data_IF_952974814166
#
_entry.id   IF_952974814166
#
_cell.length_a   1.000
_cell.length_b   1.000
_cell.length_c   1.000
_cell.angle_alpha   90.00
_cell.angle_beta   90.00
_cell.angle_gamma   90.00
#
_symmetry.space_group_name_H-M   'P 1'
#
loop_
_entity.id
_entity.type
_entity.pdbx_description
1 polymer ?
#
# COMPACT_ATOMS: atom_id res chain seq x y z
N UNK A 1 -4.38 -4.16 -0.60
CA UNK A 1 -3.49 -5.18 0.35
C UNK A 1 -3.46 -4.12 1.43
N UNK A 2 -3.88 -3.00 2.07
CA UNK A 2 -3.26 -1.93 2.81
C UNK A 2 -4.55 -2.97 3.91
N UNK A 3 -5.94 -2.98 3.49
CA UNK A 3 -7.02 -2.59 4.17
C UNK A 3 -7.00 -4.57 4.67
N UNK A 4 -6.53 -5.35 3.82
CA UNK A 4 -6.52 -6.92 4.39
C UNK A 4 -4.98 -6.48 5.87
N UNK A 5 -4.13 -5.90 5.63
CA UNK A 5 -3.08 -5.81 6.24
C UNK A 5 -3.61 -5.65 7.70
N UNK A 6 -4.37 -4.38 8.06
CA UNK A 6 -5.02 -3.88 8.89
C UNK A 6 -6.41 -4.40 9.34
N UNK A 7 -6.61 -5.97 8.96
CA UNK A 7 -7.56 -7.04 9.37
C UNK A 7 -8.98 -6.30 8.99
N UNK A 8 -9.34 -5.42 7.96
CA UNK A 8 -10.35 -4.43 7.55
C UNK A 8 -11.20 -5.82 6.43
N UNK A 9 -12.23 -5.49 6.02
CA UNK A 9 -12.94 -6.02 4.75
C UNK A 9 -12.38 -5.19 3.63
N UNK A 10 -12.00 -5.83 2.51
CA UNK A 10 -11.01 -5.41 1.35
C UNK A 10 -12.38 -5.08 0.96
N UNK A 11 -13.62 -5.65 0.30
CA UNK A 11 -14.72 -4.94 -0.25
C UNK A 11 -15.53 -3.76 -0.05
N UNK A 12 -15.47 -3.53 0.91
CA UNK A 12 -16.04 -2.21 1.97
C UNK A 12 -15.10 -1.26 1.99
N UNK A 13 -13.64 -1.50 2.03
CA UNK A 13 -12.48 -0.78 1.54
C UNK A 13 -12.60 -0.04 0.10
N UNK A 14 -12.85 -0.68 -0.98
CA UNK A 14 -12.74 -0.70 -2.38
C UNK A 14 -13.72 0.09 -2.64
N UNK A 15 -15.10 -0.08 -1.87
CA UNK A 15 -16.56 0.44 -2.07
C UNK A 15 -16.43 2.10 -1.65
N UNK A 16 -15.69 1.89 -0.37
CA UNK A 16 -15.75 3.47 -0.09
C UNK A 16 -14.31 4.35 -0.68
N UNK A 17 -13.52 3.33 -1.48
CA UNK A 17 -12.71 4.01 -1.64
C UNK A 17 -12.93 4.93 -3.28
N UNK A 18 -14.07 4.03 -3.96
CA UNK A 18 -14.56 4.51 -4.71
C UNK A 18 -15.59 5.21 -5.01
N UNK A 19 -16.28 5.19 -3.87
CA UNK A 19 -17.39 6.39 -3.46
C UNK A 19 -16.90 8.28 -3.32
N UNK A 20 -15.66 7.68 -2.20
CA UNK A 20 -14.65 8.79 -1.82
C UNK A 20 -14.01 9.51 -3.02
N UNK A 21 -13.61 8.93 -4.08
CA UNK A 21 -12.88 9.35 -5.73
C UNK A 21 -13.80 9.88 -6.06
N UNK A 22 -15.62 9.56 -6.07
CA UNK A 22 -16.38 10.10 -6.87
C UNK A 22 -16.64 11.19 -5.99
N UNK A 23 -16.84 11.64 -4.52
CA UNK A 23 -17.24 13.02 -3.91
C UNK A 23 -15.65 13.55 -4.81
N UNK A 24 -14.57 13.18 -4.49
CA UNK A 24 -13.65 14.28 -4.69
C UNK A 24 -13.67 14.93 -6.43
N UNK A 25 -13.63 13.79 -7.00
CA UNK A 25 -14.06 14.30 -8.64
C UNK A 25 -15.43 15.37 -8.62
N UNK A 26 -16.54 15.32 -7.73
CA UNK A 26 -16.94 16.02 -8.08
C UNK A 26 -16.97 17.34 -7.08
N UNK A 27 -16.29 17.77 -6.04
CA UNK A 27 -15.59 18.95 -5.62
C UNK A 27 -14.72 19.10 -6.29
N UNK A 28 -13.68 18.80 -6.88
CA UNK A 28 -12.43 18.99 -7.49
C UNK A 28 -13.31 19.79 -8.90
N UNK A 29 -14.28 19.73 -9.44
CA UNK A 29 -14.86 19.70 -10.59
C UNK A 29 -14.23 19.33 -12.08
N UNK A 30 -13.70 17.85 -11.79
CA UNK A 30 -12.93 17.39 -12.46
C UNK A 30 -11.01 17.53 -12.92
N UNK A 31 -10.71 18.83 -12.25
CA UNK A 31 -9.52 19.52 -12.20
C UNK A 31 -8.36 18.33 -11.79
N UNK A 32 -8.61 17.67 -11.17
CA UNK A 32 -7.34 16.81 -10.66
C UNK A 32 -7.97 15.43 -10.61
N UNK A 33 -7.00 14.66 -12.11
CA UNK A 33 -7.20 13.38 -11.81
C UNK A 33 -6.45 13.05 -11.06
N UNK A 34 -7.42 11.99 -9.57
CA UNK A 34 -5.97 11.25 -8.73
C UNK A 34 -7.46 10.71 -8.11
N UNK A 35 -6.85 9.75 -7.59
CA UNK A 35 -7.76 8.14 -6.74
C UNK A 35 -7.37 8.44 -5.62
N UNK A 36 -8.57 7.99 -4.74
CA UNK A 36 -8.56 8.11 -3.21
C UNK A 36 -8.21 6.54 -2.50
N UNK A 37 -7.46 6.25 -2.83
CA UNK A 37 -7.40 4.93 -2.13
C UNK A 37 -6.85 4.63 -0.48
N UNK A 38 -6.79 3.63 -0.09
CA UNK A 38 -5.93 3.66 1.17
C UNK A 38 -4.68 3.80 1.28
N UNK A 39 -4.49 4.16 2.46
CA UNK A 39 -2.82 4.74 2.66
C UNK A 39 -1.90 3.87 2.85
N UNK A 40 -0.73 3.60 2.49
CA UNK A 40 0.28 2.02 3.52
C UNK A 40 0.97 2.92 5.03
N UNK A 41 1.00 4.21 4.90
CA UNK A 41 1.16 4.84 6.00
C UNK A 41 0.49 4.94 7.50
N UNK A 42 -0.78 4.30 7.23
CA UNK A 42 -2.01 3.88 8.49
C UNK A 42 -1.76 2.68 8.63
N UNK A 43 -1.28 1.24 7.70
CA UNK A 43 -0.85 0.25 8.19
C UNK A 43 -0.06 0.29 9.75
N UNK A 44 1.14 0.83 10.05
CA UNK A 44 1.89 0.35 10.98
C UNK A 44 1.05 1.44 12.59
N UNK A 45 0.04 2.65 12.21
CA UNK A 45 -0.49 3.47 12.91
C UNK A 45 -1.54 2.60 13.89
N UNK A 46 -2.21 1.61 12.05
CA UNK A 46 -3.40 0.97 12.80
C UNK A 46 -3.50 -0.27 13.78
N UNK A 47 -1.84 -1.00 13.31
CA UNK A 47 -1.55 -2.20 13.88
C UNK A 47 -1.06 -1.49 15.31
N UNK A 48 -0.65 -0.41 15.71
CA UNK A 48 0.05 0.27 16.91
C UNK A 48 -0.97 0.38 17.76
N UNK A 49 -2.24 0.64 17.48
CA UNK A 49 -3.44 1.29 18.09
C UNK A 49 -4.24 0.54 18.28
N UNK A 50 -4.30 -0.38 17.53
CA UNK A 50 -5.84 -1.33 17.73
C UNK A 50 -4.84 -2.86 18.82
N UNK A 51 -3.79 -3.28 18.11
CA UNK A 51 -2.56 -4.29 18.56
C UNK A 51 -3.15 -5.20 17.88
N UNK A 52 -3.32 -5.02 16.68
CA UNK A 52 -3.63 -6.61 15.64
C UNK A 52 -2.38 -7.07 15.79
N UNK A 53 -2.63 -8.64 15.51
CA UNK A 53 -2.05 -9.70 15.17
C UNK A 53 -1.50 -9.75 14.05
N UNK A 54 -2.33 -9.73 12.75
CA UNK A 54 -2.14 -10.22 11.81
C UNK A 54 -3.12 -11.44 11.07
N UNK A 55 -4.17 -11.73 11.82
CA UNK A 55 -4.77 -13.16 11.60
C UNK A 55 -6.65 -12.49 11.82
N UNK A 56 -7.00 -12.91 11.24
CA UNK A 56 -8.36 -12.84 11.18
C UNK A 56 -8.65 -11.21 11.07
N UNK A 57 -10.28 -10.82 11.57
CA UNK A 57 -10.80 -9.29 11.96
C UNK A 57 -10.27 -8.85 12.50
N UNK A 58 -9.55 -7.30 12.68
CA UNK A 58 -9.49 -6.80 13.64
C UNK A 58 -10.58 -6.32 14.21
N UNK A 59 -10.51 -6.74 16.10
CA UNK A 59 -11.96 -6.87 17.25
C UNK A 59 -11.75 -5.50 17.16
N UNK A 60 -10.77 -4.57 17.12
CA UNK A 60 -10.58 -3.63 17.78
C UNK A 60 -10.88 -2.51 16.34
N UNK A 61 -11.48 -2.78 15.46
CA UNK A 61 -11.76 -2.02 14.32
C UNK A 61 -12.42 -0.49 14.44
N UNK A 62 -12.87 -0.09 15.51
CA UNK A 62 -14.00 1.47 16.11
C UNK A 62 -12.34 2.32 16.27
N UNK A 63 -11.56 1.45 17.17
CA UNK A 63 -10.62 2.50 17.47
C UNK A 63 -10.13 2.95 16.05
N UNK A 64 -9.65 1.99 15.38
CA UNK A 64 -8.80 2.45 14.15
C UNK A 64 -9.58 3.32 13.22
N UNK A 65 -11.17 2.96 13.16
CA UNK A 65 -11.98 4.01 12.16
C UNK A 65 -12.10 5.29 12.94
N UNK A 66 -11.90 5.07 14.36
CA UNK A 66 -12.22 6.62 15.00
C UNK A 66 -10.93 7.08 14.73
N UNK A 67 -9.88 6.92 14.51
CA UNK A 67 -8.66 7.40 14.77
C UNK A 67 -8.36 7.60 12.94
N UNK A 68 -9.22 7.61 11.87
CA UNK A 68 -9.26 7.51 10.44
C UNK A 68 -10.06 8.85 10.44
N UNK A 69 -11.11 9.19 11.22
CA UNK A 69 -12.14 10.07 11.24
C UNK A 69 -11.51 10.89 11.60
N UNK A 70 -10.81 11.18 12.89
CA UNK A 70 -10.17 12.25 13.58
C UNK A 70 -8.79 12.76 12.72
N UNK A 71 -8.40 11.36 11.70
CA UNK A 71 -6.96 12.36 11.00
C UNK A 71 -7.79 13.33 10.12
N UNK A 72 -8.83 12.43 9.36
CA UNK A 72 -10.16 13.80 8.21
C UNK A 72 -10.29 15.09 8.68
N UNK A 73 -10.68 15.04 9.82
CA UNK A 73 -11.08 16.29 10.75
C UNK A 73 -9.92 17.03 10.74
N UNK A 74 -8.84 16.54 10.85
CA UNK A 74 -7.48 17.32 11.18
C UNK A 74 -6.73 17.65 9.74
N UNK A 75 -7.20 16.96 8.30
CA UNK A 75 -6.97 17.53 7.26
C UNK A 75 -8.06 18.34 6.67
N UNK A 76 -9.36 18.62 7.35
CA UNK A 76 -10.38 19.77 6.89
C UNK A 76 -9.35 20.99 7.13
N UNK A 77 -9.25 20.80 8.49
CA UNK A 77 -8.88 21.99 9.09
C UNK A 77 -7.54 22.76 8.98
N UNK A 78 -6.88 21.31 7.91
CA UNK A 78 -5.30 22.53 7.81
C UNK A 78 -6.17 22.88 6.12
N UNK A 79 -6.71 21.57 5.32
CA UNK A 79 -7.18 22.36 4.27
C UNK A 79 -7.96 24.09 4.38
N UNK A 80 -9.07 24.17 5.12
CA UNK A 80 -9.46 25.30 5.70
C UNK A 80 -8.57 26.64 5.59
N UNK A 81 -7.40 26.32 6.46
CA UNK A 81 -5.98 27.26 6.95
C UNK A 81 -5.17 27.22 5.36
N UNK A 82 -4.52 26.75 4.91
CA UNK A 82 -4.57 26.45 3.57
C UNK A 82 -5.31 27.56 3.02
N UNK A 83 -6.71 27.72 2.81
CA UNK A 83 -7.33 28.38 1.81
C UNK A 83 -7.25 29.92 2.87
N UNK A 84 -7.24 29.91 3.80
CA UNK A 84 -7.16 31.37 4.30
C UNK A 84 -5.63 32.32 4.39
N UNK A 85 -4.56 31.03 4.65
CA UNK A 85 -3.18 31.61 4.64
C UNK A 85 -2.16 31.48 3.40
N UNK A 86 -2.85 30.39 2.28
CA UNK A 86 -1.60 30.17 1.54
C UNK A 86 -1.01 29.06 1.90
N UNK A 87 -0.48 28.39 0.81
CA UNK A 87 0.48 26.81 1.12
C UNK A 87 2.13 27.57 1.46
N UNK A 88 2.44 28.90 1.45
CA UNK A 88 4.04 29.10 2.34
C UNK A 88 4.20 28.83 3.21
N UNK A 89 3.50 28.27 4.04
CA UNK A 89 3.77 27.66 5.13
C UNK A 89 3.99 26.21 5.48
N UNK A 90 3.13 25.58 4.39
CA UNK A 90 3.77 24.07 4.09
C UNK A 90 5.15 24.16 3.44
N UNK A 91 5.37 24.31 2.80
CA UNK A 91 6.43 24.48 2.08
C UNK A 91 8.01 25.05 3.08
N UNK A 92 7.19 25.59 4.02
CA UNK A 92 8.57 25.76 5.02
C UNK A 92 8.47 24.65 6.34
N UNK A 93 7.39 24.38 6.36
CA UNK A 93 7.69 23.17 7.43
C UNK A 93 7.76 21.47 7.06
N UNK A 94 7.31 21.56 5.54
CA UNK A 94 7.49 19.97 4.25
C UNK A 94 8.60 20.55 3.79
N UNK A 95 10.12 20.63 4.41
CA UNK A 95 11.45 20.66 2.82
C UNK A 95 11.23 19.22 2.47
N UNK A 96 11.83 18.90 1.41
CA UNK A 96 11.85 17.89 0.59
C UNK A 96 13.01 17.17 1.81
N UNK A 97 13.66 17.19 2.13
CA UNK A 97 14.65 16.52 3.37
C UNK A 97 13.19 15.65 4.34
N UNK A 98 12.45 16.58 4.84
CA UNK A 98 11.56 16.09 5.43
C UNK A 98 10.69 14.81 5.05
N UNK A 99 9.89 15.23 4.31
CA UNK A 99 9.24 14.57 3.35
C UNK A 99 10.08 13.25 3.19
N UNK A 100 11.29 13.21 2.61
CA UNK A 100 12.17 12.07 1.94
C UNK A 100 12.06 10.82 3.16
N UNK A 101 12.35 11.75 4.40
CA UNK A 101 12.61 11.16 5.80
C UNK A 101 11.30 10.37 6.24
N UNK A 102 10.24 10.84 6.04
CA UNK A 102 8.74 10.33 6.56
C UNK A 102 8.55 9.18 5.41
N UNK A 103 8.74 9.67 4.31
CA UNK A 103 8.89 8.37 3.17
C UNK A 103 9.57 7.53 3.65
N UNK A 104 10.85 7.49 4.02
CA UNK A 104 11.75 6.20 4.17
C UNK A 104 11.40 5.39 5.72
N UNK A 105 11.01 6.52 6.52
CA UNK A 105 10.15 5.51 8.07
C UNK A 105 9.71 4.85 7.69
N UNK A 106 8.43 5.18 6.92
CA UNK A 106 7.28 4.58 6.63
C UNK A 106 7.39 3.30 5.64
N UNK A 107 8.72 3.32 4.81
CA UNK A 107 9.22 2.08 4.06
C UNK A 107 9.95 1.16 4.82
N UNK A 108 10.07 1.80 6.02
CA UNK A 108 11.39 0.88 6.99
C UNK A 108 10.32 -0.16 7.87
N UNK A 109 9.12 0.80 8.12
CA UNK A 109 8.07 0.29 9.47
C UNK A 109 7.62 -1.05 8.56
N UNK A 110 7.40 -0.94 7.12
CA UNK A 110 6.59 -1.88 6.20
C UNK A 110 7.46 -2.92 6.01
N UNK A 111 9.04 -3.33 6.22
CA UNK A 111 9.73 -4.02 5.30
C UNK A 111 9.66 -4.93 6.54
N UNK A 112 9.26 -5.01 7.51
CA UNK A 112 8.79 -6.52 8.04
C UNK A 112 8.01 -7.09 7.64
N UNK A 113 6.59 -6.91 7.09
CA UNK A 113 5.92 -7.63 6.36
C UNK A 113 6.99 -8.18 5.45
N UNK A 114 7.12 -8.45 4.35
CA UNK A 114 7.79 -9.17 3.55
C UNK A 114 8.74 -10.20 4.16
N UNK A 115 9.70 -9.16 5.13
CA UNK A 115 11.23 -9.81 5.53
C UNK A 115 9.97 -11.41 6.41
N UNK A 116 8.91 -11.36 7.10
CA UNK A 116 8.21 -12.16 7.88
C UNK A 116 7.50 -13.43 6.37
N UNK A 117 7.49 -12.82 5.09
CA UNK A 117 7.30 -13.82 4.26
C UNK A 117 7.98 -14.68 3.70
N UNK A 118 9.02 -14.35 3.83
CA UNK A 118 10.41 -14.71 2.75
C UNK A 118 10.87 -16.20 3.91
N UNK A 119 10.39 -16.53 5.01
CA UNK A 119 10.96 -17.36 5.46
C UNK A 119 9.74 -18.84 5.00
N UNK A 120 8.87 -18.76 4.20
CA UNK A 120 7.84 -19.53 3.56
C UNK A 120 8.41 -20.45 2.84
N UNK A 121 9.89 -20.60 1.72
CA UNK A 121 10.53 -21.20 1.10
C UNK A 121 11.72 -20.74 0.91
N UNK A 122 12.63 -21.20 0.47
CA UNK A 122 14.08 -20.50 -0.79
C UNK A 122 13.96 -19.72 -1.97
N UNK A 123 12.95 -20.81 -2.77
CA UNK A 123 12.55 -20.10 -3.57
C UNK A 123 11.51 -18.82 -3.93
N UNK A 124 11.26 -18.81 -2.63
CA UNK A 124 9.80 -17.70 -2.59
C UNK A 124 10.90 -16.34 -2.42
N UNK A 125 11.88 -16.63 -1.66
CA UNK A 125 13.26 -15.69 -0.72
C UNK A 125 13.67 -14.68 -2.31
N UNK A 126 13.84 -15.73 -2.66
CA UNK A 126 14.48 -15.46 -4.30
C UNK A 126 13.58 -14.43 -5.37
N UNK A 127 12.21 -14.65 -5.75
CA UNK A 127 11.60 -14.05 -6.35
C UNK A 127 11.24 -12.72 -5.40
N UNK A 128 11.08 -12.80 -4.11
CA UNK A 128 10.79 -11.27 -3.38
C UNK A 128 12.09 -10.63 -3.86
N UNK A 129 13.17 -11.13 -3.83
CA UNK A 129 14.56 -10.46 -4.18
C UNK A 129 15.01 -10.34 -5.59
N UNK A 130 14.23 -10.55 -6.52
CA UNK A 130 14.02 -9.96 -8.07
C UNK A 130 12.82 -9.32 -8.30
N UNK A 131 11.85 -9.33 -7.70
CA UNK A 131 10.71 -8.80 -7.34
C UNK A 131 11.52 -7.04 -6.84
N UNK A 132 12.11 -6.88 -6.19
CA UNK A 132 12.43 -5.97 -5.36
C UNK A 132 13.72 -5.34 -6.53
N UNK A 133 14.35 -6.05 -6.77
CA UNK A 133 15.63 -5.72 -7.76
C UNK A 133 14.92 -5.00 -9.21
N UNK A 134 13.91 -5.77 -9.66
CA UNK A 134 12.90 -5.47 -10.66
C UNK A 134 12.28 -4.47 -10.76
N UNK A 135 11.40 -3.78 -9.77
CA UNK A 135 11.28 -2.48 -9.49
C UNK A 135 12.44 -1.10 -8.89
N UNK A 136 13.12 -1.68 -8.92
CA UNK A 136 14.11 -0.88 -8.24
C UNK A 136 15.28 -0.44 -9.99
N UNK A 137 15.16 -1.78 -10.21
CA UNK A 137 15.85 -0.98 -11.85
C UNK A 137 15.14 -0.41 -12.86
N UNK A 138 13.26 -0.61 -12.81
CA UNK A 138 12.23 0.10 -13.53
C UNK A 138 11.99 1.76 -12.99
N UNK A 139 12.82 1.95 -11.78
CA UNK A 139 12.64 3.06 -10.71
C UNK A 139 14.10 3.85 -11.96
N UNK A 140 15.48 3.46 -11.72
CA UNK A 140 16.25 3.95 -12.20
C UNK A 140 16.36 4.24 -13.47
N UNK A 141 16.04 3.21 -14.40
CA UNK A 141 16.39 3.62 -15.92
C UNK A 141 15.02 3.90 -16.78
N UNK A 142 13.71 3.32 -16.39
CA UNK A 142 12.56 4.43 -16.95
C UNK A 142 12.57 6.09 -16.64
N UNK A 143 12.03 6.63 -17.18
CA UNK A 143 11.57 8.21 -17.57
C UNK A 143 10.18 8.23 -17.65
N UNK A 144 9.52 9.32 -17.61
CA UNK A 144 8.45 10.09 -18.12
C UNK A 144 7.13 8.75 -17.93
N UNK A 145 6.14 8.52 -18.67
CA UNK A 145 5.01 7.77 -18.37
C UNK A 145 5.39 6.83 -17.71
N UNK A 146 6.18 5.58 -18.11
CA UNK A 146 6.77 4.67 -17.71
C UNK A 146 6.78 4.55 -16.21
N UNK A 147 7.63 6.06 -15.35
CA UNK A 147 8.31 5.70 -13.93
C UNK A 147 6.90 6.42 -13.27
N UNK A 148 5.99 6.82 -13.63
CA UNK A 148 4.88 7.02 -12.97
C UNK A 148 3.62 5.54 -12.53
N UNK A 149 4.19 5.10 -13.90
CA UNK A 149 3.62 3.33 -13.37
C UNK A 149 4.39 2.28 -13.06
N UNK A 150 5.23 2.68 -12.32
CA UNK A 150 6.47 2.28 -12.03
C UNK A 150 6.59 0.93 -10.81
N UNK A 151 5.33 0.50 -9.97
CA UNK A 151 4.85 -0.13 -9.24
C UNK A 151 4.30 -1.26 -10.32
N UNK A 152 3.70 -0.91 -11.08
CA UNK A 152 2.59 -1.64 -12.15
C UNK A 152 3.76 -2.49 -13.32
N UNK A 153 4.47 -1.43 -13.63
CA UNK A 153 5.47 -2.01 -14.89
C UNK A 153 6.56 -3.43 -13.79
N UNK A 154 7.03 -2.87 -12.94
CA UNK A 154 7.83 -3.66 -11.82
C UNK A 154 7.32 -5.26 -11.63
N UNK A 155 5.94 -4.78 -11.11
CA UNK A 155 5.42 -6.14 -11.13
C UNK A 155 5.00 -6.59 -12.78
N UNK A 156 5.06 -6.28 -13.46
CA UNK A 156 4.46 -7.57 -15.21
C UNK A 156 5.42 -7.57 -15.12
N UNK A 157 6.70 -7.22 -14.51
CA UNK A 157 8.07 -7.21 -15.08
C UNK A 157 8.87 -8.63 -14.28
N UNK A 158 8.40 -8.74 -12.96
CA UNK A 158 8.76 -9.70 -12.34
C UNK A 158 8.16 -10.85 -12.24
N UNK A 159 6.42 -10.31 -12.66
CA UNK A 159 5.55 -11.80 -12.73
C UNK A 159 5.88 -12.37 -13.87
N UNK A 160 6.62 -11.52 -15.03
CA UNK A 160 6.88 -12.49 -16.33
C UNK A 160 8.09 -13.75 -16.32
N UNK A 161 8.86 -12.77 -15.47
CA UNK A 161 10.51 -13.29 -14.42
C UNK A 161 10.09 -14.64 -13.96
N UNK A 162 9.11 -14.28 -13.17
CA UNK A 162 8.42 -15.80 -12.18
C UNK A 162 7.65 -16.69 -13.42
N UNK A 163 6.72 -16.29 -14.33
CA UNK A 163 6.80 -17.12 -14.85
C UNK A 163 7.18 -18.03 -15.82
N UNK A 164 8.28 -17.51 -16.47
CA UNK A 164 9.43 -18.05 -17.31
C UNK A 164 10.32 -19.13 -16.53
N UNK A 165 10.61 -18.44 -15.10
CA UNK A 165 11.49 -19.23 -14.01
C UNK A 165 10.35 -20.68 -14.00
N UNK A 166 9.30 -20.81 -13.92
CA UNK A 166 8.74 -21.93 -13.22
C UNK A 166 7.95 -22.88 -14.44
N UNK A 167 7.60 -22.32 -15.46
CA UNK A 167 7.10 -23.04 -16.77
C UNK A 167 8.41 -23.40 -17.23
N UNK A 168 9.22 -22.61 -17.83
CA UNK A 168 10.64 -22.73 -18.94
C UNK A 168 11.45 -23.47 -18.34
N UNK A 169 11.54 -23.87 -16.89
CA UNK A 169 12.77 -24.19 -15.91
C UNK A 169 12.57 -25.52 -15.40
N UNK A 170 11.03 -25.83 -15.53
CA UNK A 170 10.44 -26.67 -14.31
C UNK A 170 10.92 -25.95 -12.92
N UNK A 171 11.24 -25.23 -12.56
CA UNK A 171 11.31 -24.88 -10.96
C UNK A 171 9.97 -25.18 -10.37
N UNK A 172 9.40 -26.09 -11.03
CA UNK A 172 8.16 -25.81 -10.40
C UNK A 172 7.13 -25.78 -9.07
N UNK A 173 6.80 -24.62 -8.85
CA UNK A 173 5.47 -24.62 -7.66
C UNK A 173 4.31 -23.79 -8.55
N UNK A 174 3.30 -25.28 -8.86
CA UNK A 174 2.27 -24.36 -9.37
C UNK A 174 1.46 -23.15 -8.65
N UNK A 175 1.02 -22.42 -9.93
CA UNK A 175 0.26 -21.12 -9.16
C UNK A 175 -0.79 -21.38 -8.77
N UNK A 176 -1.09 -22.63 -8.22
CA UNK A 176 -2.12 -22.94 -8.33
C UNK A 176 -2.78 -23.22 -6.76
N UNK A 177 -1.51 -23.64 -5.93
CA UNK A 177 -1.19 -23.48 -4.26
C UNK A 177 -1.63 -21.54 -3.86
N UNK A 178 -2.59 -21.14 -4.49
CA UNK A 178 -3.54 -19.79 -3.35
C UNK A 178 -4.28 -21.13 -2.69
N UNK A 179 -3.68 -21.22 -1.64
CA UNK A 179 -4.68 -22.02 -0.23
C UNK A 179 -5.47 -21.95 -0.25
N UNK A 180 -6.73 -23.13 -0.79
CA UNK A 180 -8.04 -23.49 -0.65
C UNK A 180 -7.77 -23.00 0.39
N UNK A 181 -9.20 -22.54 1.87
CA UNK A 181 -8.77 -22.59 2.94
C UNK A 181 -9.45 -23.62 3.46
N UNK A 182 -8.57 -24.46 4.26
CA UNK A 182 -8.75 -25.52 5.18
C UNK A 182 -9.81 -25.88 5.36
N UNK A 183 -11.08 -26.62 4.63
CA UNK A 183 -11.94 -26.98 5.55
C UNK A 183 -11.89 -27.63 6.97
N UNK A 184 -12.11 -27.39 7.75
CA UNK A 184 -12.56 -28.26 9.02
C UNK A 184 -12.99 -29.56 9.15
N UNK A 185 -11.95 -30.52 8.82
CA UNK A 185 -12.35 -31.93 8.63
C UNK A 185 -13.20 -32.43 9.95
N UNK A 186 -14.48 -32.64 9.84
CA UNK A 186 -15.57 -32.91 11.14
C UNK A 186 -14.37 -34.41 11.88
#
# INVERSE_FOLDING_TARGET
>A
LAPILMGFDPNVAILMSGIGTLIFFLVTGGKVPSYLGSSFAFIGVVIAATGYAGQGANANIGVALGGIIACGLVYTLIGALVQAIGTGWIERFMPPVVTGSVVAVIGLNLAGIPIKNMAASNFDSWMQVVTFVSVGLVAVLTRGMVQRLLILVGLIVASIIYAVLTNGLGLGLSLIHISEPTRPER
#
